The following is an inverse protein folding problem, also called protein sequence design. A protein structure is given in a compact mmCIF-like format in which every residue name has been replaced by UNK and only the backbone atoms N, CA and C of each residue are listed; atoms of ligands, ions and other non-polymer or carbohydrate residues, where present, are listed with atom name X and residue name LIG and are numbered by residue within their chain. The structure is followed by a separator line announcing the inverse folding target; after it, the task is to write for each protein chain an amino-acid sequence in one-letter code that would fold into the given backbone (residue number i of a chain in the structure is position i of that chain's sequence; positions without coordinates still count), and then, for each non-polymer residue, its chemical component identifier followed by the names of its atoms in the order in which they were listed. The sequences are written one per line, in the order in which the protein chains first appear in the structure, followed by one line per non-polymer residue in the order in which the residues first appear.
data_IF_460960235410
#
_entry.id   IF_460960235410
#
_cell.length_a   1.000
_cell.length_b   1.000
_cell.length_c   1.000
_cell.angle_alpha   90.00
_cell.angle_beta   90.00
_cell.angle_gamma   90.00
#
_symmetry.space_group_name_H-M   'P 1'
#
loop_
_entity.id
_entity.type
_entity.pdbx_description
1 polymer ?
#
# COMPACT_ATOMS: atom_id res chain seq x y z
N UNK A 1 6.06 -11.31 33.59
CA UNK A 1 6.28 -11.38 34.95
C UNK A 1 5.35 -9.99 35.29
N UNK A 2 4.44 -10.98 36.06
CA UNK A 2 3.34 -9.93 36.52
C UNK A 2 3.05 -10.09 38.26
N UNK A 3 2.57 -8.91 38.31
CA UNK A 3 2.34 -8.29 39.83
C UNK A 3 3.45 -7.93 40.63
N UNK A 4 3.56 -6.46 40.65
CA UNK A 4 4.15 -5.55 41.88
C UNK A 4 3.02 -5.69 42.97
N UNK A 5 3.10 -5.90 44.22
CA UNK A 5 2.11 -6.23 44.98
C UNK A 5 1.99 -4.27 46.11
N UNK A 6 1.01 -4.26 45.36
CA UNK A 6 1.17 -2.91 46.37
C UNK A 6 0.51 -3.01 47.76
N UNK A 7 1.35 -3.23 49.11
CA UNK A 7 1.06 -3.50 50.61
C UNK A 7 0.14 -2.25 50.68
N UNK A 8 -1.45 -2.56 51.03
CA UNK A 8 -2.00 -1.40 51.33
C UNK A 8 -1.70 -0.62 53.06
N UNK A 9 -0.97 -0.08 53.30
CA UNK A 9 -0.59 0.03 54.98
C UNK A 9 -1.75 0.85 55.29
N UNK A 10 -2.72 -0.26 56.03
CA UNK A 10 -3.83 0.39 57.23
C UNK A 10 -3.30 1.23 58.13
N UNK A 11 -3.04 2.04 58.08
CA UNK A 11 -2.65 3.31 59.26
C UNK A 11 -3.94 3.27 60.20
N UNK A 12 -4.10 2.63 60.98
CA UNK A 12 -5.04 3.04 62.14
C UNK A 12 -5.08 4.21 63.22
N UNK A 13 -6.12 5.29 62.94
CA UNK A 13 -6.04 6.50 63.86
C UNK A 13 -6.69 5.94 65.15
N UNK A 14 -6.45 5.67 66.17
CA UNK A 14 -7.06 5.39 67.47
C UNK A 14 -7.67 6.53 67.66
N UNK A 15 -8.86 6.44 68.19
CA UNK A 15 -10.07 7.00 68.93
C UNK A 15 -8.94 8.12 69.66
N UNK A 16 -8.92 9.27 69.76
CA UNK A 16 -8.95 10.38 70.53
C UNK A 16 -10.19 10.52 70.90
N UNK A 17 -10.51 10.25 72.27
CA UNK A 17 -11.40 10.87 73.29
C UNK A 17 -11.40 12.20 73.73
N UNK A 18 -12.49 13.14 73.02
CA UNK A 18 -12.02 14.35 73.38
C UNK A 18 -13.10 14.61 74.58
N UNK A 19 -12.48 14.87 75.75
CA UNK A 19 -12.92 15.10 76.74
C UNK A 19 -13.86 16.46 76.83
N UNK A 20 -15.22 16.28 77.10
CA UNK A 20 -16.27 16.78 76.99
C UNK A 20 -15.99 18.00 78.42
N UNK A 21 -14.83 19.08 77.76
CA UNK A 21 -15.10 20.20 79.17
C UNK A 21 -16.64 20.73 79.30
N UNK A 22 -16.74 20.46 80.94
CA UNK A 22 -18.44 21.37 81.15
C UNK A 22 -18.45 23.15 80.86
N UNK A 23 -19.65 23.18 80.35
CA UNK A 23 -20.21 24.42 80.00
C UNK A 23 -20.49 25.09 81.35
N UNK A 24 -19.58 26.20 81.14
CA UNK A 24 -19.60 27.53 82.13
C UNK A 24 -20.92 28.74 81.10
N UNK A 25 -22.02 28.87 81.19
CA UNK A 25 -23.18 29.43 81.10
C UNK A 25 -22.73 31.01 80.99
N UNK A 26 -22.33 31.64 80.77
CA UNK A 26 -21.76 33.26 80.70
C UNK A 26 -23.06 33.68 79.35
N UNK A 27 -23.99 34.56 79.71
CA UNK A 27 -24.75 35.51 78.32
C UNK A 27 -23.81 36.50 77.55
N UNK A 28 -23.85 35.61 76.36
CA UNK A 28 -22.95 36.26 75.37
C UNK A 28 -23.56 37.08 74.60
N UNK A 29 -23.26 38.25 73.94
CA UNK A 29 -23.88 39.33 73.45
C UNK A 29 -24.45 38.38 71.67
N UNK A 30 -25.47 38.86 71.08
CA UNK A 30 -25.92 38.30 70.76
C UNK A 30 -25.57 38.34 68.91
N UNK A 31 -24.58 39.56 68.83
CA UNK A 31 -23.48 39.42 67.48
C UNK A 31 -22.42 38.59 67.53
N UNK A 32 -21.74 37.45 68.93
CA UNK A 32 -20.78 36.87 68.28
C UNK A 32 -21.57 34.82 67.98
N UNK A 33 -23.02 34.92 68.36
CA UNK A 33 -23.48 33.74 67.79
C UNK A 33 -23.77 33.60 66.08
N UNK A 34 -24.13 34.82 65.57
CA UNK A 34 -24.86 35.39 64.08
C UNK A 34 -23.24 35.29 63.65
N UNK A 35 -22.28 35.63 63.97
CA UNK A 35 -20.31 35.60 63.21
C UNK A 35 -19.96 34.08 63.18
N UNK A 36 -20.55 33.01 64.03
CA UNK A 36 -20.27 31.71 64.31
C UNK A 36 -20.68 31.43 62.82
N UNK A 37 -22.11 31.43 62.83
CA UNK A 37 -22.68 30.67 61.74
C UNK A 37 -22.57 31.19 60.41
N UNK A 38 -22.24 32.61 60.38
CA UNK A 38 -21.67 32.96 58.99
C UNK A 38 -20.36 32.41 58.43
N UNK A 39 -19.60 32.14 59.76
CA UNK A 39 -18.03 31.51 59.51
C UNK A 39 -18.18 29.97 58.76
N UNK A 40 -19.25 29.26 59.87
CA UNK A 40 -19.20 28.04 59.43
C UNK A 40 -19.91 27.43 57.72
N UNK A 41 -20.62 28.79 57.45
CA UNK A 41 -21.46 28.34 56.04
C UNK A 41 -20.12 28.89 55.14
N UNK A 42 -19.25 29.90 55.18
CA UNK A 42 -18.47 29.93 54.22
C UNK A 42 -17.32 28.84 54.18
N UNK A 43 -17.22 27.99 55.60
CA UNK A 43 -16.35 27.11 55.56
C UNK A 43 -17.05 25.71 54.63
N UNK A 44 -17.73 25.71 54.75
CA UNK A 44 -19.15 25.03 54.15
C UNK A 44 -19.03 25.12 52.79
N UNK A 45 -19.33 25.60 52.52
CA UNK A 45 -18.59 26.55 50.71
C UNK A 45 -17.59 26.43 50.12
N UNK A 46 -16.28 26.56 50.69
CA UNK A 46 -14.98 26.23 50.38
C UNK A 46 -15.03 24.83 50.65
N UNK A 47 -15.67 23.85 51.39
CA UNK A 47 -15.39 22.04 51.27
C UNK A 47 -16.09 22.08 50.06
N UNK A 48 -17.65 22.91 49.69
CA UNK A 48 -18.38 21.85 48.74
C UNK A 48 -17.36 22.19 47.53
N UNK A 49 -16.75 23.94 47.44
CA UNK A 49 -16.34 24.26 45.76
C UNK A 49 -15.02 23.06 45.57
N UNK A 50 -14.46 22.62 46.85
CA UNK A 50 -13.18 22.39 46.99
C UNK A 50 -13.33 20.73 46.65
N UNK A 51 -14.66 20.13 47.08
CA UNK A 51 -14.86 18.73 46.51
C UNK A 51 -15.28 18.51 45.15
N UNK A 52 -16.33 19.20 44.21
CA UNK A 52 -16.58 19.55 43.25
C UNK A 52 -15.47 19.64 42.03
N UNK A 53 -14.05 20.79 42.22
CA UNK A 53 -13.14 20.81 41.98
C UNK A 53 -12.62 19.41 41.87
N UNK A 54 -12.35 19.01 43.09
CA UNK A 54 -11.61 17.26 42.55
C UNK A 54 -12.46 16.21 42.23
N UNK A 55 -13.83 16.01 41.72
CA UNK A 55 -14.53 15.05 41.37
C UNK A 55 -14.33 15.39 39.82
N UNK A 56 -14.52 16.76 39.17
CA UNK A 56 -14.04 17.50 38.19
C UNK A 56 -12.69 17.21 37.27
N UNK A 57 -11.94 17.08 38.23
CA UNK A 57 -10.86 16.68 38.11
C UNK A 57 -10.43 14.94 37.77
N UNK A 58 -11.28 14.42 38.56
CA UNK A 58 -10.73 13.21 38.80
C UNK A 58 -11.51 12.62 37.17
N UNK A 59 -12.73 13.01 37.13
CA UNK A 59 -13.68 12.81 35.94
C UNK A 59 -12.33 13.16 34.76
N UNK A 60 -12.22 14.22 34.55
CA UNK A 60 -10.99 14.66 33.45
C UNK A 60 -10.00 13.52 33.00
N UNK A 61 -9.86 13.04 34.35
CA UNK A 61 -8.47 11.97 34.10
C UNK A 61 -8.82 10.69 33.76
N UNK A 62 -9.77 10.67 33.98
CA UNK A 62 -10.65 9.11 33.19
C UNK A 62 -10.74 9.35 31.99
N UNK A 63 -11.57 10.81 31.57
CA UNK A 63 -11.65 10.71 30.24
C UNK A 63 -10.33 10.95 29.22
N UNK A 64 -9.13 11.38 29.91
CA UNK A 64 -7.96 11.35 29.29
C UNK A 64 -7.31 10.32 29.01
N UNK A 65 -7.55 9.51 30.44
CA UNK A 65 -6.71 8.45 30.16
C UNK A 65 -7.59 7.01 28.99
N UNK A 66 -8.57 6.93 29.05
CA UNK A 66 -9.65 6.90 28.11
C UNK A 66 -9.20 6.99 26.81
N UNK A 67 -9.18 8.23 26.38
CA UNK A 67 -8.39 8.79 24.88
C UNK A 67 -7.28 8.61 24.67
N UNK A 68 -6.36 8.15 25.50
CA UNK A 68 -5.06 8.10 25.47
C UNK A 68 -5.02 6.75 25.41
N UNK A 69 -5.77 5.87 25.84
CA UNK A 69 -5.98 4.26 25.62
C UNK A 69 -6.55 4.12 24.15
N UNK A 70 -7.45 4.91 23.41
CA UNK A 70 -7.56 4.91 22.45
C UNK A 70 -7.00 5.15 21.26
N UNK A 71 -6.16 6.04 21.24
CA UNK A 71 -5.07 6.89 20.50
C UNK A 71 -4.27 5.76 20.33
N UNK A 72 -3.74 4.97 21.62
CA UNK A 72 -2.56 4.13 21.30
C UNK A 72 -3.27 2.79 20.68
N UNK A 73 -4.05 2.08 21.15
CA UNK A 73 -4.88 1.51 19.96
C UNK A 73 -5.32 1.65 18.64
N UNK A 74 -5.56 2.78 17.96
CA UNK A 74 -5.11 3.46 16.47
C UNK A 74 -3.88 3.51 16.35
N UNK A 75 -2.57 3.67 17.47
CA UNK A 75 -1.55 3.60 16.27
C UNK A 75 -0.70 2.35 16.99
N UNK A 76 -1.68 1.68 17.43
CA UNK A 76 -0.49 -0.22 16.85
C UNK A 76 -1.70 -0.26 15.79
N UNK A 77 -2.19 -0.05 15.60
CA UNK A 77 -3.62 -0.23 13.80
C UNK A 77 -2.53 0.26 12.91
N UNK A 78 -2.44 1.26 12.47
CA UNK A 78 -2.16 1.98 11.84
C UNK A 78 -0.21 1.48 11.93
N UNK A 79 0.37 1.12 12.65
CA UNK A 79 1.89 0.51 12.58
C UNK A 79 1.65 -0.83 12.01
N UNK A 80 0.55 -1.51 12.36
CA UNK A 80 0.51 -3.19 12.06
C UNK A 80 -0.07 -2.40 9.84
N UNK A 81 -0.71 -1.77 9.70
CA UNK A 81 -1.10 -1.95 8.69
C UNK A 81 -0.13 -1.63 7.61
N UNK A 82 0.71 -0.17 8.11
CA UNK A 82 2.00 -0.13 7.69
C UNK A 82 2.74 -1.06 7.30
N UNK A 83 3.61 -2.25 8.13
CA UNK A 83 4.02 -2.90 8.25
C UNK A 83 3.69 -3.89 7.19
N UNK A 84 2.14 -4.35 7.00
CA UNK A 84 1.83 -5.57 6.03
C UNK A 84 1.59 -4.74 4.45
N UNK A 85 1.83 -3.36 4.45
CA UNK A 85 1.77 -2.63 3.45
C UNK A 85 3.35 -2.39 2.34
N UNK A 86 4.28 -2.18 3.53
CA UNK A 86 5.89 -2.77 3.89
C UNK A 86 6.01 -3.78 2.64
N UNK A 87 5.41 -5.28 3.49
CA UNK A 87 5.87 -6.49 2.70
C UNK A 87 4.90 -6.29 1.60
N UNK A 88 3.74 -5.80 1.76
CA UNK A 88 3.30 -6.27 0.10
C UNK A 88 4.19 -5.50 -1.41
N UNK A 89 4.55 -3.94 -0.91
CA UNK A 89 5.78 -3.14 -1.91
C UNK A 89 6.83 -4.27 -2.24
N UNK A 90 7.78 -5.23 -0.86
CA UNK A 90 8.81 -5.75 -1.18
C UNK A 90 8.02 -6.58 -2.15
N UNK A 91 6.91 -7.44 -1.74
CA UNK A 91 6.53 -8.83 -2.90
C UNK A 91 6.36 -7.88 -4.45
N UNK A 92 6.12 -7.36 -4.26
CA UNK A 92 5.56 -6.51 -5.88
C UNK A 92 6.76 -6.17 -6.36
N UNK A 93 7.92 -5.33 -6.07
CA UNK A 93 9.10 -5.42 -6.14
C UNK A 93 9.42 -6.50 -6.43
N UNK A 94 9.85 -7.36 -6.18
CA UNK A 94 10.32 -8.58 -6.32
C UNK A 94 9.53 -9.47 -7.59
N UNK A 95 8.47 -9.50 -7.64
CA UNK A 95 7.68 -10.14 -8.76
C UNK A 95 7.90 -9.29 -10.18
N UNK A 96 8.07 -7.79 -9.87
CA UNK A 96 8.02 -7.12 -11.30
C UNK A 96 9.62 -7.11 -11.61
N UNK A 97 10.80 -7.68 -10.83
CA UNK A 97 11.93 -7.61 -11.34
C UNK A 97 11.98 -9.30 -12.17
N UNK A 98 11.18 -10.61 -11.71
CA UNK A 98 10.86 -11.48 -12.13
C UNK A 98 10.39 -11.06 -13.57
N UNK A 99 9.11 -10.39 -13.61
CA UNK A 99 8.23 -9.91 -15.33
C UNK A 99 9.13 -9.21 -16.13
N UNK A 100 10.28 -8.24 -15.60
CA UNK A 100 11.18 -7.39 -16.57
C UNK A 100 12.36 -9.12 -16.79
N UNK A 101 12.98 -9.50 -16.47
CA UNK A 101 13.51 -11.11 -16.65
C UNK A 101 12.76 -12.13 -17.96
N UNK A 102 11.57 -12.28 -17.46
CA UNK A 102 10.71 -12.54 -18.38
C UNK A 102 11.13 -12.17 -19.61
N UNK A 103 10.21 -10.58 -20.02
CA UNK A 103 10.39 -9.68 -20.66
C UNK A 103 11.23 -10.22 -21.83
N UNK A 104 12.87 -9.75 -21.39
CA UNK A 104 14.03 -9.77 -22.03
C UNK A 104 14.09 -11.07 -22.20
N UNK A 105 13.94 -11.99 -21.70
CA UNK A 105 13.97 -13.41 -22.07
C UNK A 105 12.83 -13.91 -23.69
N UNK A 106 12.27 -13.75 -23.16
CA UNK A 106 11.15 -13.49 -24.71
C UNK A 106 11.69 -13.03 -25.78
N UNK A 107 11.78 -11.38 -25.32
CA UNK A 107 12.44 -10.55 -26.91
C UNK A 107 13.85 -11.20 -27.05
N UNK A 108 14.72 -11.35 -26.48
CA UNK A 108 15.83 -12.47 -26.71
C UNK A 108 15.71 -13.64 -27.70
N UNK A 109 14.51 -14.80 -27.32
CA UNK A 109 13.85 -15.61 -28.03
C UNK A 109 13.38 -14.95 -29.22
N UNK A 110 12.82 -13.83 -29.30
CA UNK A 110 11.96 -13.15 -31.06
C UNK A 110 13.33 -13.34 -31.40
N UNK A 111 14.47 -12.94 -31.49
CA UNK A 111 15.63 -12.46 -32.11
C UNK A 111 16.72 -13.88 -32.01
N UNK A 112 16.25 -14.94 -32.32
CA UNK A 112 17.08 -15.93 -32.57
C UNK A 112 17.92 -15.91 -33.77
N UNK A 113 19.27 -16.29 -33.87
CA UNK A 113 20.17 -16.22 -34.93
C UNK A 113 19.71 -16.83 -35.78
N UNK A 114 18.94 -18.15 -35.32
CA UNK A 114 18.56 -18.99 -36.44
C UNK A 114 17.46 -18.44 -37.32
N UNK A 115 16.39 -18.18 -36.19
CA UNK A 115 15.11 -16.98 -37.54
C UNK A 115 15.75 -16.29 -38.14
N UNK A 116 16.94 -15.51 -38.10
CA UNK A 116 17.49 -14.60 -38.59
C UNK A 116 18.36 -15.29 -40.17
N UNK A 117 19.21 -16.34 -40.05
CA UNK A 117 19.20 -17.31 -41.10
C UNK A 117 18.36 -17.68 -41.97
N UNK A 118 17.51 -18.07 -41.36
CA UNK A 118 16.39 -18.68 -42.53
C UNK A 118 15.47 -17.81 -42.95
N UNK A 119 15.55 -16.23 -42.45
CA UNK A 119 14.73 -15.44 -43.12
C UNK A 119 15.67 -14.95 -44.38
N UNK A 120 17.36 -15.13 -43.97
CA UNK A 120 18.20 -14.80 -45.03
C UNK A 120 18.24 -15.73 -46.52
N UNK A 121 18.20 -16.85 -45.79
CA UNK A 121 18.39 -18.33 -47.02
C UNK A 121 16.86 -17.70 -47.87
N UNK A 122 16.02 -17.70 -47.10
CA UNK A 122 13.76 -17.52 -48.35
C UNK A 122 14.55 -16.30 -48.78
N UNK A 123 15.50 -15.31 -48.50
CA UNK A 123 15.24 -13.75 -49.32
C UNK A 123 16.32 -14.65 -50.47
N UNK A 124 17.65 -15.14 -50.66
CA UNK A 124 18.40 -15.75 -51.50
C UNK A 124 17.44 -16.78 -52.29
N UNK A 125 16.98 -17.46 -51.87
CA UNK A 125 16.25 -18.21 -52.68
C UNK A 125 14.72 -17.43 -53.54
N UNK A 126 14.37 -16.64 -52.73
CA UNK A 126 13.54 -15.63 -53.97
C UNK A 126 13.96 -14.59 -55.15
N UNK A 127 15.24 -14.49 -54.31
CA UNK A 127 16.66 -13.90 -55.37
C UNK A 127 16.57 -14.62 -56.60
N UNK A 128 17.12 -16.14 -56.66
CA UNK A 128 17.26 -16.57 -57.53
C UNK A 128 16.86 -17.32 -58.40
N UNK A 129 15.29 -17.15 -57.72
CA UNK A 129 14.13 -18.09 -58.49
C UNK A 129 13.61 -16.71 -59.44
N UNK A 130 13.43 -15.68 -59.23
CA UNK A 130 14.01 -14.31 -59.83
C UNK A 130 14.98 -14.22 -61.11
N UNK A 131 16.23 -14.30 -60.81
CA UNK A 131 17.21 -14.80 -61.52
C UNK A 131 16.66 -15.92 -62.46
N UNK A 132 16.27 -17.01 -62.31
CA UNK A 132 15.73 -18.23 -62.82
C UNK A 132 14.71 -17.70 -63.93
N UNK A 133 13.56 -17.14 -63.52
CA UNK A 133 12.31 -16.48 -64.15
C UNK A 133 13.31 -15.93 -65.28
N UNK A 134 13.90 -14.88 -65.51
CA UNK A 134 14.26 -14.67 -66.41
C UNK A 134 15.06 -14.71 -67.59
N UNK A 135 16.11 -16.06 -66.93
CA UNK A 135 16.67 -16.73 -67.82
C UNK A 135 15.60 -17.40 -69.13
N UNK A 136 14.90 -18.05 -68.21
CA UNK A 136 13.43 -19.08 -69.02
C UNK A 136 12.65 -18.45 -69.53
N UNK A 137 12.39 -16.64 -69.50
CA UNK A 137 11.89 -15.94 -70.51
C UNK A 137 12.94 -15.38 -71.69
N UNK A 138 14.19 -15.20 -71.46
CA UNK A 138 14.80 -15.04 -72.31
C UNK A 138 15.45 -16.42 -73.71
N UNK A 139 15.00 -17.80 -72.82
CA UNK A 139 15.07 -18.97 -73.45
C UNK A 139 13.96 -19.10 -73.97
N UNK A 140 12.52 -18.33 -73.77
CA UNK A 140 11.56 -19.04 -74.35
C UNK A 140 11.07 -17.95 -75.88
N UNK A 141 12.20 -16.46 -75.79
CA UNK A 141 11.89 -15.91 -76.51
C UNK A 141 13.17 -16.44 -77.83
N UNK A 142 14.26 -17.14 -77.70
CA UNK A 142 15.21 -17.32 -78.45
C UNK A 142 14.27 -18.91 -78.67
N UNK A 143 14.29 -19.73 -78.67
CA UNK A 143 13.47 -20.84 -78.77
C UNK A 143 11.94 -20.57 -79.61
N UNK A 144 11.39 -20.08 -79.22
CA UNK A 144 10.57 -19.22 -80.36
C UNK A 144 10.72 -18.21 -81.49
N UNK A 145 11.37 -17.51 -81.63
CA UNK A 145 12.31 -17.11 -82.65
C UNK A 145 13.09 -18.49 -83.75
N UNK A 146 13.85 -19.40 -83.05
CA UNK A 146 13.86 -20.52 -83.73
C UNK A 146 12.07 -21.31 -84.49
N UNK A 147 11.72 -21.68 -83.75
CA UNK A 147 10.73 -21.95 -83.89
C UNK A 147 10.24 -21.54 -85.25
N UNK A 148 9.78 -20.27 -85.36
CA UNK A 148 9.95 -19.28 -86.54
C UNK A 148 10.74 -19.25 -87.53
N UNK A 149 11.78 -19.20 -87.52
CA UNK A 149 12.86 -19.14 -88.34
C UNK A 149 12.86 -20.31 -89.26
N UNK A 150 12.49 -21.61 -88.67
CA UNK A 150 12.64 -22.96 -89.25
C UNK A 150 11.52 -23.86 -89.36
N UNK A 151 10.42 -23.18 -89.21
CA UNK A 151 9.14 -23.65 -89.69
C UNK A 151 9.12 -23.96 -90.99
N UNK A 152 8.84 -25.73 -91.14
CA UNK A 152 8.28 -25.92 -92.42
C UNK A 152 6.95 -25.51 -93.00
N UNK A 153 7.69 -25.21 -94.45
CA UNK A 153 6.69 -24.41 -95.65
C UNK A 153 6.01 -25.65 -95.55
N UNK A 154 4.80 -25.68 -95.49
CA UNK A 154 3.56 -26.52 -96.10
C UNK A 154 3.64 -26.56 -97.19
N UNK A 155 3.25 -27.61 -98.08
CA UNK A 155 3.19 -28.01 -99.87
C UNK A 155 2.42 -26.36 -100.48
N UNK A 156 1.31 -25.84 -99.86
CA UNK A 156 1.11 -24.46 -100.36
C UNK A 156 1.84 -23.73 -100.46
N UNK A 157 2.98 -23.12 -99.81
CA UNK A 157 3.86 -22.39 -99.06
C UNK A 157 4.56 -22.19 -100.39
N UNK A 158 4.97 -23.13 -100.67
CA UNK A 158 6.47 -23.59 -101.63
C UNK A 158 5.97 -23.49 -103.55
N UNK A 159 4.27 -23.73 -103.59
CA UNK A 159 4.20 -23.94 -105.22
C UNK A 159 3.86 -22.63 -105.97
N UNK A 160 4.02 -21.91 -105.05
CA UNK A 160 3.91 -20.19 -106.13
C UNK A 160 5.08 -19.23 -105.79
N UNK A 161 6.14 -19.57 -106.57
CA UNK A 161 7.18 -18.62 -107.29
C UNK A 161 6.66 -17.58 -107.93
N UNK A 162 6.86 -16.13 -107.68
CA UNK A 162 6.61 -15.11 -108.29
C UNK A 162 7.45 -15.17 -110.03
#
# INVERSE_FOLDING_TARGET
MVTDDDTFEQVGFADSSFSSSSSSSSPSSPQHVQHRDVAGRVQQRYTEITKEKFEELKEETVQLHAANQSLSLELSAVRQAMRELQLKVKKLEKDNRRLKEAEKAASQEAVTPELLCLRKQGQDLVDENKGLKTIVHRLNVELSRYQTKFRHLSEEEVTFPI
#
